data_IF_895979159586
#
_entry.id   IF_895979159586
#
_cell.length_a   1.000
_cell.length_b   1.000
_cell.length_c   1.000
_cell.angle_alpha   90.00
_cell.angle_beta   90.00
_cell.angle_gamma   90.00
#
_symmetry.space_group_name_H-M   'P 1'
#
loop_
_entity.id
_entity.type
_entity.pdbx_description
1 polymer ?
#
# COMPACT_ATOMS: atom_id res chain seq x y z
N UNK A 1 -67.51 48.35 3.69
CA UNK A 1 -67.15 46.73 4.00
C UNK A 1 -66.44 46.51 3.04
N UNK A 2 -65.00 46.34 3.53
CA UNK A 2 -63.95 45.89 1.99
C UNK A 2 -63.72 44.83 2.82
N UNK A 3 -63.25 43.93 1.95
CA UNK A 3 -63.09 41.87 1.96
C UNK A 3 -61.68 41.86 1.32
N UNK A 4 -60.26 42.24 2.47
CA UNK A 4 -59.10 41.75 2.15
C UNK A 4 -58.92 40.52 1.96
N UNK A 5 -58.63 39.59 0.74
CA UNK A 5 -57.99 38.31 0.58
C UNK A 5 -56.82 38.00 0.54
N UNK A 6 -56.64 37.57 1.39
CA UNK A 6 -55.42 36.85 1.73
C UNK A 6 -54.56 35.59 0.76
N UNK A 7 -53.60 36.10 -0.02
CA UNK A 7 -53.27 34.84 -0.53
C UNK A 7 -51.71 34.29 -0.23
N UNK A 8 -51.80 33.44 0.79
CA UNK A 8 -50.91 32.53 1.28
C UNK A 8 -50.15 32.17 -0.44
N UNK A 9 -48.76 32.15 -0.17
CA UNK A 9 -48.01 32.26 -1.68
C UNK A 9 -47.24 30.63 -0.59
N UNK A 10 -47.42 29.68 -1.17
CA UNK A 10 -47.20 28.61 -0.46
C UNK A 10 -45.52 28.05 -1.32
N UNK A 11 -44.08 28.67 -1.06
CA UNK A 11 -43.00 28.29 -1.40
C UNK A 11 -42.75 26.92 -1.25
N UNK A 12 -42.30 26.04 -2.34
CA UNK A 12 -42.20 24.48 -2.26
C UNK A 12 -40.31 25.13 -2.71
N UNK A 13 -39.76 24.53 -1.71
CA UNK A 13 -38.21 24.39 -1.71
C UNK A 13 -37.74 23.33 -2.34
N UNK A 14 -37.87 23.18 -3.57
CA UNK A 14 -37.08 21.63 -3.97
C UNK A 14 -35.61 21.84 -3.68
N UNK A 15 -35.43 20.70 -2.62
CA UNK A 15 -34.44 20.38 -2.82
C UNK A 15 -33.74 19.58 -3.57
N UNK A 16 -32.84 19.85 -4.24
CA UNK A 16 -32.27 19.35 -5.44
C UNK A 16 -31.06 18.57 -4.72
N UNK A 17 -31.22 17.50 -4.75
CA UNK A 17 -30.23 16.22 -4.24
C UNK A 17 -29.04 16.57 -5.19
N UNK A 18 -28.16 16.88 -5.13
CA UNK A 18 -26.95 16.90 -5.62
C UNK A 18 -26.39 15.56 -6.13
N UNK A 19 -26.05 15.07 -7.11
CA UNK A 19 -25.47 13.71 -7.40
C UNK A 19 -23.90 13.51 -6.73
N UNK A 20 -23.65 13.10 -5.74
CA UNK A 20 -22.12 12.98 -5.36
C UNK A 20 -21.04 12.12 -6.22
N UNK A 21 -20.39 12.95 -7.04
CA UNK A 21 -19.77 12.42 -7.89
C UNK A 21 -18.74 11.56 -6.91
N UNK A 22 -19.10 10.54 -6.94
CA UNK A 22 -17.12 8.97 -6.91
C UNK A 22 -16.10 10.35 -7.04
N UNK A 23 -15.55 10.23 -6.16
CA UNK A 23 -13.59 11.06 -6.82
C UNK A 23 -13.73 10.21 -7.53
N UNK A 24 -12.39 10.13 -8.64
CA UNK A 24 -12.07 8.90 -9.26
C UNK A 24 -11.25 8.50 -7.97
N UNK A 25 -10.95 6.80 -8.49
CA UNK A 25 -10.28 6.21 -6.94
C UNK A 25 -8.91 6.91 -7.83
N UNK A 26 -8.18 7.21 -6.37
CA UNK A 26 -6.31 7.08 -6.64
C UNK A 26 -5.70 6.31 -7.14
N UNK A 27 -5.11 6.77 -8.06
CA UNK A 27 -4.42 5.97 -9.38
C UNK A 27 -3.22 4.95 -8.41
N UNK A 28 -3.59 4.96 -7.35
CA UNK A 28 -2.39 3.78 -6.43
C UNK A 28 -3.69 2.89 -6.29
N UNK A 29 -5.04 3.19 -6.29
CA UNK A 29 -5.76 1.92 -5.70
C UNK A 29 -5.96 0.55 -6.77
N UNK A 30 -6.05 -0.41 -6.55
CA UNK A 30 -5.75 -1.92 -7.57
C UNK A 30 -5.41 -2.91 -7.04
N UNK A 31 -5.18 -3.65 -7.47
CA UNK A 31 -4.48 -4.93 -7.35
C UNK A 31 -2.86 -4.61 -8.12
N UNK A 32 -1.67 -4.80 -7.50
CA UNK A 32 -0.31 -4.80 -7.90
C UNK A 32 0.11 -6.32 -7.32
N UNK A 33 0.79 -7.01 -8.82
CA UNK A 33 1.67 -7.70 -8.61
C UNK A 33 3.37 -7.61 -8.67
N UNK A 34 3.83 -8.54 -7.85
CA UNK A 34 5.44 -8.34 -7.21
C UNK A 34 6.10 -8.20 -8.82
N UNK A 35 6.64 -7.54 -8.97
CA UNK A 35 8.01 -8.13 -9.87
C UNK A 35 9.65 -8.10 -9.27
N UNK A 36 9.75 -7.12 -8.54
CA UNK A 36 11.07 -7.73 -8.10
C UNK A 36 10.87 -6.75 -6.94
N UNK A 37 11.69 -7.20 -5.97
CA UNK A 37 12.19 -6.74 -4.55
C UNK A 37 13.85 -6.98 -4.29
N UNK A 38 14.43 -5.44 -4.64
CA UNK A 38 15.57 -5.26 -4.07
C UNK A 38 15.97 -4.39 -3.44
N UNK A 39 17.28 -4.44 -2.57
CA UNK A 39 18.19 -3.69 -1.62
C UNK A 39 19.24 -2.74 -2.52
N UNK A 40 18.86 -1.40 -2.55
CA UNK A 40 19.49 -0.38 -2.39
C UNK A 40 20.34 0.22 -1.50
N UNK A 41 22.08 0.49 -2.16
CA UNK A 41 23.01 1.55 -1.11
C UNK A 41 23.02 2.48 -1.33
N UNK A 42 22.83 3.38 -0.46
CA UNK A 42 23.22 4.98 -0.65
C UNK A 42 24.30 4.99 -1.33
N UNK A 43 25.59 4.55 -0.82
CA UNK A 43 26.85 4.58 -1.56
C UNK A 43 26.89 4.17 -2.86
N UNK A 44 25.88 3.50 -3.25
CA UNK A 44 26.15 3.09 -4.64
C UNK A 44 26.32 1.75 -4.79
N UNK A 45 26.45 0.82 -5.76
CA UNK A 45 26.92 -0.50 -5.71
C UNK A 45 26.16 -1.31 -6.39
N UNK A 46 26.18 -3.00 -6.29
CA UNK A 46 25.02 -3.96 -6.90
C UNK A 46 24.26 -3.80 -5.92
N UNK A 47 23.25 -4.15 -6.31
CA UNK A 47 21.89 -4.16 -5.64
C UNK A 47 22.18 -5.75 -5.15
N UNK A 48 21.59 -6.04 -4.74
CA UNK A 48 20.90 -7.38 -3.57
C UNK A 48 19.49 -7.42 -3.50
N UNK A 49 19.06 -8.66 -3.47
CA UNK A 49 17.55 -9.65 -3.73
C UNK A 49 17.10 -10.12 -2.43
N UNK A 50 17.23 -9.74 -1.26
CA UNK A 50 16.73 -10.34 0.13
C UNK A 50 15.78 -11.56 -0.27
N UNK A 51 15.01 -11.14 -1.23
CA UNK A 51 13.58 -12.11 -1.88
C UNK A 51 14.04 -12.82 -3.16
N UNK A 52 15.25 -13.23 -3.43
CA UNK A 52 15.75 -13.97 -4.49
C UNK A 52 15.54 -12.93 -5.66
N UNK A 53 15.47 -13.26 -7.08
CA UNK A 53 15.34 -12.82 -8.20
C UNK A 53 13.98 -13.07 -8.83
N UNK A 54 13.14 -14.07 -8.40
CA UNK A 54 12.05 -14.30 -8.94
C UNK A 54 11.16 -14.27 -7.55
N UNK A 55 10.89 -13.54 -6.60
CA UNK A 55 9.97 -13.58 -5.60
C UNK A 55 8.53 -13.44 -6.17
N UNK A 56 7.75 -13.74 -5.35
CA UNK A 56 6.07 -13.51 -5.57
C UNK A 56 5.45 -12.92 -4.59
N UNK A 57 4.28 -12.79 -5.38
CA UNK A 57 3.72 -11.36 -4.26
C UNK A 57 2.76 -10.74 -4.75
N UNK A 58 1.35 -9.39 -4.09
CA UNK A 58 0.55 -8.76 -4.17
C UNK A 58 0.38 -7.79 -3.40
N UNK A 59 0.94 -6.63 -3.39
CA UNK A 59 0.18 -5.40 -2.82
C UNK A 59 -1.39 -4.85 -3.25
N UNK A 60 -2.64 -4.65 -2.75
CA UNK A 60 -3.76 -4.25 -2.66
C UNK A 60 -3.95 -2.83 -2.11
N UNK A 61 -4.93 -2.29 -3.08
CA UNK A 61 -4.70 -0.87 -2.33
C UNK A 61 -6.60 -0.94 -2.68
N UNK A 62 -7.46 -0.91 -1.54
CA UNK A 62 -9.05 -0.75 -1.64
C UNK A 62 -9.41 0.79 -1.15
N UNK A 63 -10.60 1.19 -2.17
CA UNK A 63 -10.82 2.26 -2.10
C UNK A 63 -10.96 3.02 -0.66
N UNK A 64 -11.58 1.74 -0.37
CA UNK A 64 -12.01 1.99 1.10
C UNK A 64 -10.80 2.39 2.42
N UNK A 65 -9.66 2.88 1.91
CA UNK A 65 -8.27 2.97 2.31
C UNK A 65 -8.09 1.94 3.36
N UNK A 66 -8.29 0.75 3.08
CA UNK A 66 -7.51 -0.36 2.73
C UNK A 66 -6.43 -1.15 2.47
N UNK A 67 -5.15 -1.32 2.93
CA UNK A 67 -4.27 -2.10 1.85
C UNK A 67 -3.64 -3.50 2.45
N UNK A 68 -3.53 -4.17 1.81
CA UNK A 68 -2.93 -5.60 2.23
C UNK A 68 -1.07 -5.76 1.54
N UNK A 69 -0.97 -6.55 2.08
CA UNK A 69 0.51 -7.17 0.81
C UNK A 69 1.01 -8.62 1.42
N UNK A 70 1.22 -9.16 0.97
CA UNK A 70 1.49 -10.45 0.43
C UNK A 70 3.06 -10.66 0.07
N UNK A 71 4.15 -10.82 0.32
CA UNK A 71 5.10 -11.31 -0.39
C UNK A 71 6.31 -12.39 -0.29
N UNK A 72 6.48 -13.45 -0.47
CA UNK A 72 7.19 -14.42 -0.44
C UNK A 72 8.87 -14.85 -1.26
N UNK A 73 9.59 -15.04 -0.90
CA UNK A 73 11.23 -15.01 -1.41
C UNK A 73 11.19 -16.26 -2.76
N UNK A 74 11.77 -16.50 -3.60
CA UNK A 74 11.75 -17.40 -4.73
C UNK A 74 12.17 -18.62 -3.51
N UNK A 75 11.77 -19.44 -4.55
CA UNK A 75 11.97 -21.26 -4.14
C UNK A 75 12.14 -21.83 -3.17
N UNK A 76 11.00 -21.31 -2.47
CA UNK A 76 10.28 -21.78 -1.59
C UNK A 76 9.86 -23.10 -1.72
N UNK A 77 10.03 -24.25 -0.44
CA UNK A 77 9.63 -25.29 -0.40
C UNK A 77 8.55 -25.64 1.06
N UNK A 78 7.82 -26.92 0.97
CA UNK A 78 7.24 -27.46 2.09
C UNK A 78 8.60 -27.31 3.36
N UNK A 79 7.90 -26.72 4.64
CA UNK A 79 9.43 -27.09 5.83
C UNK A 79 9.14 -28.49 5.96
N UNK A 80 9.72 -28.98 6.60
CA UNK A 80 10.23 -30.35 7.29
C UNK A 80 10.79 -30.25 8.89
N UNK A 81 11.75 -29.41 8.72
CA UNK A 81 12.08 -28.93 10.01
C UNK A 81 12.04 -27.50 10.66
N UNK A 82 12.37 -27.26 11.84
CA UNK A 82 11.83 -25.90 12.34
C UNK A 82 13.01 -24.85 11.82
N UNK A 83 13.89 -25.30 11.51
CA UNK A 83 14.92 -24.63 10.74
C UNK A 83 14.69 -23.71 9.71
N UNK A 84 13.92 -24.85 9.29
CA UNK A 84 12.94 -24.87 6.91
C UNK A 84 11.86 -23.30 7.81
N UNK A 85 11.13 -24.15 8.72
CA UNK A 85 10.23 -22.47 9.39
C UNK A 85 10.83 -21.54 9.32
N UNK A 86 11.45 -21.24 10.03
CA UNK A 86 11.93 -19.79 10.65
C UNK A 86 13.01 -19.89 8.92
N UNK A 87 13.45 -20.15 8.08
CA UNK A 87 13.59 -19.61 6.68
C UNK A 87 12.57 -19.39 6.09
N UNK A 88 11.76 -19.76 6.37
CA UNK A 88 10.52 -19.22 5.31
C UNK A 88 10.31 -17.68 6.01
N UNK A 89 10.23 -17.98 7.46
CA UNK A 89 9.67 -16.62 7.87
C UNK A 89 10.49 -15.42 7.52
N UNK A 90 12.05 -15.52 7.61
CA UNK A 90 12.50 -14.97 6.81
C UNK A 90 12.26 -14.07 5.05
N UNK A 91 11.82 -14.87 4.60
CA UNK A 91 11.57 -14.55 3.27
C UNK A 91 10.08 -14.58 2.94
N UNK A 92 9.56 -14.02 4.37
CA UNK A 92 7.96 -13.51 3.93
C UNK A 92 7.97 -11.81 4.68
N UNK A 93 7.01 -11.19 3.85
CA UNK A 93 6.60 -9.79 4.25
C UNK A 93 4.99 -9.92 4.03
N UNK A 94 4.22 -10.05 5.31
CA UNK A 94 2.71 -10.34 5.06
C UNK A 94 2.20 -9.20 6.44
N UNK A 95 1.40 -8.00 5.54
CA UNK A 95 0.77 -7.34 6.65
C UNK A 95 -0.23 -6.81 6.29
N UNK A 96 -1.19 -6.06 6.70
CA UNK A 96 -2.73 -5.66 6.41
C UNK A 96 -2.75 -4.39 7.39
N UNK A 97 -3.20 -3.37 6.65
CA UNK A 97 -3.57 -1.90 7.77
C UNK A 97 -4.78 -0.96 6.95
N UNK A 98 -4.82 0.24 7.87
CA UNK A 98 -5.30 0.98 6.54
C UNK A 98 -4.28 2.17 6.17
N UNK A 99 -4.54 2.39 5.32
CA UNK A 99 -3.79 3.31 4.52
C UNK A 99 -4.11 5.04 4.48
N UNK A 100 -3.42 5.85 3.97
CA UNK A 100 -3.62 7.24 3.36
C UNK A 100 -2.53 7.67 2.16
N UNK A 101 -2.98 8.59 1.71
CA UNK A 101 -2.02 9.22 0.73
C UNK A 101 -1.13 10.56 0.97
N UNK A 102 -0.36 10.84 0.80
CA UNK A 102 0.36 12.44 1.59
C UNK A 102 1.55 12.63 0.24
N UNK A 103 0.86 13.31 -0.77
CA UNK A 103 2.24 13.63 -1.79
C UNK A 103 2.78 12.25 -2.52
N UNK A 104 4.13 12.31 -2.28
CA UNK A 104 4.70 10.82 -3.10
C UNK A 104 4.40 10.22 -2.19
N UNK A 105 4.14 9.91 -0.95
CA UNK A 105 3.83 8.46 -0.01
C UNK A 105 2.59 8.14 0.09
N UNK A 106 2.53 6.87 0.44
CA UNK A 106 1.63 6.10 1.76
C UNK A 106 2.16 5.75 2.52
N UNK A 107 1.23 6.11 4.19
CA UNK A 107 1.59 5.98 5.28
C UNK A 107 0.40 5.05 5.60
N UNK A 108 0.85 3.47 5.48
CA UNK A 108 -0.02 2.75 6.77
C UNK A 108 0.17 2.70 7.81
N UNK A 109 -0.77 2.27 9.05
CA UNK A 109 -1.11 2.04 10.35
C UNK A 109 -1.36 0.67 9.87
N UNK A 110 -0.79 0.10 10.44
CA UNK A 110 -0.89 -1.53 10.65
C UNK A 110 -1.65 -2.50 11.46
N UNK A 111 -2.89 -2.93 11.27
CA UNK A 111 -3.38 -3.36 12.20
C UNK A 111 -3.22 -5.15 12.67
N UNK A 112 -2.64 -5.85 11.58
CA UNK A 112 -2.04 -7.24 11.62
C UNK A 112 -1.00 -7.10 10.76
N UNK A 113 0.32 -8.16 11.20
CA UNK A 113 1.28 -8.53 10.71
C UNK A 113 2.34 -9.60 11.09
N UNK A 114 2.70 -10.24 9.95
CA UNK A 114 3.51 -11.55 10.45
C UNK A 114 4.84 -11.34 11.36
N UNK A 115 5.07 -9.85 11.35
CA UNK A 115 5.83 -9.30 12.20
C UNK A 115 5.35 -8.80 13.65
N UNK A 116 5.05 -9.26 14.72
CA UNK A 116 3.79 -8.39 15.76
C UNK A 116 4.75 -7.15 15.91
N UNK A 117 5.91 -7.12 15.91
CA UNK A 117 6.94 -5.28 16.65
C UNK A 117 6.00 -4.29 15.56
N UNK A 118 5.53 -4.88 13.93
CA UNK A 118 4.74 -3.83 13.35
C UNK A 118 3.53 -3.35 13.82
N UNK A 119 2.76 -4.05 14.68
CA UNK A 119 1.32 -3.85 14.57
C UNK A 119 1.48 -2.92 15.64
N UNK A 120 0.32 -2.10 15.20
CA UNK A 120 0.29 -0.54 15.82
C UNK A 120 1.26 0.65 14.94
N UNK A 121 1.97 0.60 14.70
CA UNK A 121 3.00 1.17 13.90
C UNK A 121 2.29 1.58 12.51
N UNK A 122 2.88 2.75 12.32
CA UNK A 122 2.79 3.90 11.12
C UNK A 122 4.23 3.64 9.99
N UNK A 123 3.70 2.64 8.69
CA UNK A 123 4.99 2.86 8.13
C UNK A 123 4.81 3.76 6.77
N UNK A 124 5.64 4.90 6.70
CA UNK A 124 5.83 5.53 5.33
C UNK A 124 6.42 4.85 4.15
N UNK A 125 6.03 5.04 2.89
CA UNK A 125 6.57 4.67 2.18
C UNK A 125 6.79 5.60 0.93
N UNK A 126 7.85 5.98 0.27
CA UNK A 126 7.71 6.85 -0.75
C UNK A 126 7.28 5.98 -2.12
N UNK A 127 6.75 6.49 -3.16
CA UNK A 127 5.99 5.85 -4.34
C UNK A 127 6.22 6.61 -5.70
N UNK A 128 6.51 5.87 -6.82
CA UNK A 128 6.10 6.68 -7.99
C UNK A 128 5.06 5.42 -8.86
N UNK A 129 4.24 6.10 -9.65
CA UNK A 129 3.65 5.22 -10.49
C UNK A 129 3.33 5.24 -11.98
N UNK A 130 4.16 5.33 -13.35
CA UNK A 130 4.07 5.21 -14.43
C UNK A 130 3.55 4.11 -15.42
N UNK A 131 2.41 4.55 -15.52
CA UNK A 131 1.42 3.52 -16.50
C UNK A 131 1.03 2.62 -15.43
N UNK A 132 1.65 0.97 -16.00
CA UNK A 132 1.16 -0.22 -15.07
C UNK A 132 2.05 -0.33 -14.07
N UNK A 133 2.95 0.69 -13.97
CA UNK A 133 4.39 0.24 -12.62
C UNK A 133 4.23 0.82 -12.01
N UNK A 134 3.75 0.31 -10.27
CA UNK A 134 3.96 1.18 -9.12
C UNK A 134 5.63 0.73 -8.75
N UNK A 135 6.33 1.40 -8.13
CA UNK A 135 7.59 1.30 -7.39
C UNK A 135 7.19 1.91 -6.34
N UNK A 136 7.76 0.98 -4.97
CA UNK A 136 8.23 1.59 -3.68
C UNK A 136 9.38 2.05 -3.03
N UNK A 137 9.73 2.66 -2.13
CA UNK A 137 10.66 2.86 -1.16
C UNK A 137 10.37 3.52 -0.17
N UNK A 138 11.58 1.84 0.59
CA UNK A 138 11.26 2.28 2.27
C UNK A 138 12.66 3.91 2.15
N UNK A 139 12.04 4.27 3.82
CA UNK A 139 13.25 4.92 4.49
C UNK A 139 15.20 4.37 4.17
N UNK A 140 15.53 4.83 4.08
CA UNK A 140 17.06 4.71 4.20
C UNK A 140 17.04 4.16 5.58
N UNK A 141 17.63 3.46 5.68
CA UNK A 141 18.37 2.72 7.12
C UNK A 141 19.47 2.29 7.41
N UNK A 142 20.33 2.33 8.58
CA UNK A 142 21.58 1.68 9.00
C UNK A 142 21.54 0.22 8.73
N UNK A 143 22.54 -0.61 7.98
CA UNK A 143 22.84 -1.88 8.79
C UNK A 143 23.67 -2.49 9.45
N UNK A 144 24.00 -3.54 9.73
CA UNK A 144 24.88 -3.88 10.53
C UNK A 144 26.55 -3.98 9.98
N UNK A 145 26.39 -3.33 9.20
CA UNK A 145 27.82 -3.21 8.51
C UNK A 145 28.04 -1.83 8.30
N UNK A 146 27.08 -0.92 9.30
CA UNK A 146 27.33 0.14 8.91
C UNK A 146 27.10 1.06 7.81
N UNK A 147 26.30 0.16 6.66
CA UNK A 147 25.95 0.98 5.35
C UNK A 147 24.58 1.40 5.40
N UNK A 148 23.97 2.28 4.34
CA UNK A 148 22.58 2.86 4.47
C UNK A 148 22.27 1.98 3.46
N UNK A 149 20.98 1.59 3.63
CA UNK A 149 20.08 0.82 2.76
C UNK A 149 18.88 0.68 2.44
N UNK A 150 18.08 0.84 1.48
CA UNK A 150 16.51 0.81 1.30
C UNK A 150 16.17 -0.45 0.53
N UNK A 151 14.80 -0.66 0.69
CA UNK A 151 14.20 -1.65 -0.13
C UNK A 151 13.56 -1.13 -1.04
N UNK A 152 13.43 -1.54 -2.42
CA UNK A 152 13.09 -0.87 -3.82
C UNK A 152 12.20 -2.06 -4.18
N UNK A 153 10.91 -1.83 -4.22
CA UNK A 153 10.11 -2.71 -4.53
C UNK A 153 9.03 -2.38 -5.71
N UNK A 154 9.58 -3.43 -7.03
CA UNK A 154 8.60 -2.43 -8.30
C UNK A 154 7.30 -3.85 -8.16
N UNK A 155 6.31 -3.54 -8.98
CA UNK A 155 4.79 -4.23 -9.16
C UNK A 155 4.11 -3.58 -10.58
N UNK A 156 3.40 -4.74 -11.19
CA UNK A 156 3.03 -4.00 -12.71
C UNK A 156 1.53 -4.48 -11.74
N UNK A 157 0.51 -3.97 -12.40
CA UNK A 157 -0.92 -3.72 -12.18
C UNK A 157 -1.61 -5.26 -12.51
N UNK A 158 -1.43 -5.76 -12.12
CA UNK A 158 -2.33 -6.89 -12.43
C UNK A 158 -3.46 -7.03 -13.43
N UNK A 159 -3.91 -7.85 -14.18
CA UNK A 159 -4.98 -8.37 -14.81
C UNK A 159 -6.30 -8.36 -14.48
#
# INVERSE_FOLDING_TARGET
>A
MSMLKWFAALALVSLLAQPCLAADPAPIVGVWKLVSFEREYQAGGEREYPMGKAPTGYILFLPEGRMTVVITGEGRTAPTTDQDRAGLYNTLVAYTGRYRVEGDKWITTLDVSANPAWVGTEQARSFRIDGNRLQEMTAWVARPDNRMARAVITYERAK
#
